data_IF_744426068674
#
_entry.id   IF_744426068674
#
_cell.length_a   1.000
_cell.length_b   1.000
_cell.length_c   1.000
_cell.angle_alpha   90.00
_cell.angle_beta   90.00
_cell.angle_gamma   90.00
#
_symmetry.space_group_name_H-M   'P 1'
#
loop_
_entity.id
_entity.type
_entity.pdbx_description
1 polymer ?
#
# COMPACT_ATOMS: atom_id res chain seq x y z
N UNK A 1 -15.29 19.89 -42.32
CA UNK A 1 -13.72 19.29 -41.27
C UNK A 1 -14.12 17.77 -41.58
N UNK A 2 -12.92 16.86 -42.38
CA UNK A 2 -12.87 15.78 -42.61
C UNK A 2 -12.54 15.23 -41.33
N UNK A 3 -12.47 13.64 -41.52
CA UNK A 3 -12.89 12.69 -40.28
C UNK A 3 -11.70 13.15 -39.48
N UNK A 4 -10.44 12.99 -40.04
CA UNK A 4 -9.45 13.11 -39.23
C UNK A 4 -9.21 13.95 -38.46
N UNK A 5 -9.99 15.37 -38.69
CA UNK A 5 -9.73 16.51 -37.77
C UNK A 5 -10.99 16.36 -36.78
N UNK A 6 -11.69 16.01 -36.91
CA UNK A 6 -12.77 15.70 -35.81
C UNK A 6 -12.16 14.54 -34.77
N UNK A 7 -11.74 13.42 -35.25
CA UNK A 7 -11.30 12.62 -34.53
C UNK A 7 -9.72 12.89 -33.53
N UNK A 8 -8.75 13.83 -34.20
CA UNK A 8 -8.03 14.10 -33.60
C UNK A 8 -8.11 15.44 -32.45
N UNK A 9 -9.24 16.54 -32.46
CA UNK A 9 -9.80 17.46 -31.75
C UNK A 9 -11.02 16.11 -30.44
N UNK A 10 -11.40 15.12 -31.01
CA UNK A 10 -12.19 14.67 -30.36
C UNK A 10 -11.20 13.74 -28.98
N UNK A 11 -9.59 13.28 -29.80
CA UNK A 11 -8.95 12.68 -28.83
C UNK A 11 -8.06 13.78 -27.62
N UNK A 12 -8.10 14.83 -28.35
CA UNK A 12 -7.47 16.45 -27.54
C UNK A 12 -8.11 16.25 -26.11
N UNK A 13 -9.83 16.50 -26.68
CA UNK A 13 -10.51 16.77 -25.69
C UNK A 13 -10.38 15.81 -24.79
N UNK A 14 -10.14 14.17 -24.92
CA UNK A 14 -11.33 12.85 -24.17
C UNK A 14 -9.51 13.09 -22.87
N UNK A 15 -8.26 13.73 -23.68
CA UNK A 15 -7.20 13.51 -23.14
C UNK A 15 -7.23 14.71 -21.80
N UNK A 16 -7.52 16.15 -22.39
CA UNK A 16 -7.46 16.91 -21.39
C UNK A 16 -8.43 16.97 -20.37
N UNK A 17 -9.83 16.06 -20.53
CA UNK A 17 -10.52 15.81 -19.51
C UNK A 17 -10.00 14.35 -18.05
N UNK A 18 -8.75 13.47 -19.11
CA UNK A 18 -8.14 12.83 -17.94
C UNK A 18 -7.39 13.51 -17.29
N UNK A 19 -6.60 14.15 -18.23
CA UNK A 19 -5.50 14.89 -17.43
C UNK A 19 -6.27 16.24 -16.22
N UNK A 20 -7.14 16.41 -16.17
CA UNK A 20 -7.94 17.02 -14.58
C UNK A 20 -8.31 16.11 -13.80
N UNK A 21 -8.93 14.71 -14.35
CA UNK A 21 -8.76 13.74 -13.05
C UNK A 21 -7.96 13.80 -12.76
N UNK A 22 -6.51 13.45 -13.00
CA UNK A 22 -5.35 12.73 -13.00
C UNK A 22 -5.21 13.82 -11.68
N UNK A 23 -4.65 14.93 -12.06
CA UNK A 23 -4.55 16.61 -11.76
C UNK A 23 -5.11 16.19 -10.00
N UNK A 24 -6.58 15.98 -10.52
CA UNK A 24 -7.56 15.85 -8.93
C UNK A 24 -6.83 15.16 -8.10
N UNK A 25 -6.82 13.81 -8.51
CA UNK A 25 -6.14 12.47 -7.65
C UNK A 25 -5.07 12.74 -7.11
N UNK A 26 -4.33 13.39 -7.61
CA UNK A 26 -3.11 13.54 -7.08
C UNK A 26 -2.84 14.34 -6.37
N UNK A 27 -3.72 15.54 -6.31
CA UNK A 27 -4.14 16.36 -4.90
C UNK A 27 -4.45 15.88 -4.18
N UNK A 28 -5.47 15.18 -4.11
CA UNK A 28 -6.11 14.34 -3.12
C UNK A 28 -5.11 13.40 -2.15
N UNK A 29 -4.45 12.71 -3.48
CA UNK A 29 -3.62 11.91 -2.54
C UNK A 29 -2.30 12.81 -1.68
N UNK A 30 -2.14 13.85 -2.17
CA UNK A 30 -1.32 14.31 -1.34
C UNK A 30 -1.59 14.90 0.27
N UNK A 31 -3.03 15.37 0.05
CA UNK A 31 -3.58 16.02 0.99
C UNK A 31 -3.34 14.75 1.89
N UNK A 32 -4.07 13.76 1.51
CA UNK A 32 -3.89 12.11 2.36
C UNK A 32 -2.91 11.65 3.16
N UNK A 33 -1.47 12.31 2.21
CA UNK A 33 -0.46 11.29 2.53
C UNK A 33 -0.05 12.64 3.88
N UNK A 34 -0.23 13.92 3.82
CA UNK A 34 -0.31 14.69 5.00
C UNK A 34 -0.79 14.30 6.09
N UNK A 35 -2.28 14.21 6.11
CA UNK A 35 -2.93 13.46 7.31
C UNK A 35 -2.76 12.32 7.97
N UNK A 36 -1.51 11.46 6.98
CA UNK A 36 -1.53 10.30 7.81
C UNK A 36 -0.02 10.13 8.49
N UNK A 37 0.96 11.13 8.06
CA UNK A 37 2.21 11.27 8.11
C UNK A 37 2.33 11.51 9.38
N UNK A 38 1.72 12.19 10.08
CA UNK A 38 2.00 12.52 11.94
C UNK A 38 1.22 11.11 12.62
N UNK A 39 0.22 10.03 12.04
CA UNK A 39 -0.16 8.58 12.51
C UNK A 39 1.00 7.97 12.03
N UNK A 40 1.54 7.66 10.90
CA UNK A 40 3.15 7.21 10.81
C UNK A 40 4.11 7.11 12.21
N UNK A 41 4.19 8.58 12.13
CA UNK A 41 5.07 8.52 13.58
C UNK A 41 4.72 8.48 14.69
N UNK A 42 3.19 8.73 14.95
CA UNK A 42 2.60 8.31 16.28
C UNK A 42 2.83 6.69 16.77
N UNK A 43 2.42 5.85 15.40
CA UNK A 43 2.74 4.37 15.42
C UNK A 43 3.88 3.99 15.80
N UNK A 44 5.16 4.61 15.08
CA UNK A 44 6.58 4.03 15.66
C UNK A 44 6.76 4.33 16.71
N UNK A 45 6.39 5.44 17.21
CA UNK A 45 6.77 5.96 18.57
C UNK A 45 6.14 4.93 19.14
N UNK A 46 4.61 4.93 19.30
CA UNK A 46 3.85 3.81 20.23
C UNK A 46 4.56 2.34 20.74
N UNK A 47 4.78 1.80 19.11
CA UNK A 47 5.42 0.39 19.04
C UNK A 47 7.16 0.51 19.51
N UNK A 48 7.79 1.17 19.23
CA UNK A 48 8.90 0.96 19.78
C UNK A 48 8.82 1.16 21.53
N UNK A 49 7.96 2.19 21.87
CA UNK A 49 8.21 2.26 23.44
C UNK A 49 7.54 0.85 23.87
N UNK A 50 6.44 0.48 23.81
CA UNK A 50 6.12 -0.71 24.43
C UNK A 50 7.12 -1.84 23.70
N UNK A 51 7.69 -1.74 22.71
CA UNK A 51 8.66 -2.87 22.36
C UNK A 51 9.52 -2.97 23.42
N UNK A 52 10.05 -1.69 24.18
CA UNK A 52 10.68 -1.54 25.15
C UNK A 52 10.62 -1.99 26.27
N UNK A 53 9.56 -2.02 26.51
CA UNK A 53 8.94 -2.45 27.67
C UNK A 53 8.41 -3.53 27.73
N UNK A 54 8.37 -4.35 26.70
CA UNK A 54 8.35 -6.10 26.47
C UNK A 54 9.94 -6.24 26.71
N UNK A 55 10.42 -5.70 26.43
CA UNK A 55 11.64 -6.18 26.34
C UNK A 55 12.70 -5.94 27.96
N UNK A 56 12.18 -4.87 28.54
CA UNK A 56 12.38 -5.01 29.60
C UNK A 56 12.00 -5.59 30.56
N UNK A 57 11.18 -5.80 31.02
CA UNK A 57 9.97 -6.88 31.71
C UNK A 57 9.86 -8.63 31.72
N UNK A 58 10.52 -8.57 30.17
CA UNK A 58 10.55 -9.97 29.77
C UNK A 58 12.10 -10.23 30.30
N UNK A 59 13.53 -9.58 30.43
CA UNK A 59 14.41 -9.47 31.52
C UNK A 59 14.61 -9.83 32.79
N UNK A 60 12.85 -9.51 33.48
CA UNK A 60 12.63 -9.98 34.79
C UNK A 60 12.10 -10.87 35.40
N UNK A 61 11.34 -11.96 34.18
CA UNK A 61 10.35 -12.71 34.61
C UNK A 61 9.79 -13.59 33.06
N UNK A 62 10.39 -14.59 33.20
CA UNK A 62 9.73 -15.61 31.77
C UNK A 62 7.91 -15.84 32.23
N UNK A 63 7.54 -15.53 30.95
CA UNK A 63 6.26 -15.48 30.87
C UNK A 63 5.39 -17.07 30.03
N UNK A 64 4.63 -17.31 30.61
CA UNK A 64 4.13 -18.44 30.06
C UNK A 64 3.16 -18.41 28.84
N UNK A 65 3.00 -17.36 28.55
CA UNK A 65 2.04 -16.70 27.80
C UNK A 65 1.88 -17.55 26.22
N UNK A 66 0.97 -18.23 26.16
CA UNK A 66 0.59 -18.76 24.59
C UNK A 66 1.01 -17.85 23.39
N UNK A 67 1.49 -16.77 23.70
CA UNK A 67 1.97 -16.04 22.52
C UNK A 67 3.27 -15.78 22.52
N UNK A 68 3.65 -16.65 23.34
CA UNK A 68 5.45 -16.90 23.26
C UNK A 68 5.94 -18.58 22.75
N UNK A 69 4.95 -19.27 22.28
CA UNK A 69 5.37 -20.75 21.86
C UNK A 69 6.24 -20.62 21.08
N UNK A 70 7.15 -21.35 21.15
CA UNK A 70 7.98 -21.84 20.09
C UNK A 70 7.23 -22.54 18.53
N UNK A 71 7.63 -21.94 17.56
CA UNK A 71 6.76 -22.17 16.46
C UNK A 71 6.46 -23.82 16.18
N UNK A 72 5.35 -24.47 15.77
CA UNK A 72 5.27 -25.42 15.68
C UNK A 72 4.74 -25.65 14.03
N UNK A 73 5.42 -27.14 13.31
CA UNK A 73 4.64 -27.35 12.12
C UNK A 73 3.56 -27.25 11.42
N UNK A 74 3.12 -26.18 11.72
CA UNK A 74 1.58 -25.92 10.83
C UNK A 74 1.67 -24.88 9.85
N UNK A 75 0.41 -24.10 9.77
CA UNK A 75 -0.54 -23.07 9.23
C UNK A 75 0.50 -21.34 9.23
N UNK A 76 1.25 -21.42 8.14
CA UNK A 76 1.56 -20.04 8.32
C UNK A 76 0.57 -18.78 7.68
N UNK A 77 -0.21 -17.65 8.46
CA UNK A 77 -1.27 -17.02 8.29
C UNK A 77 -0.26 -15.60 8.29
N UNK A 78 -1.12 -15.09 6.69
CA UNK A 78 -0.28 -14.02 5.86
C UNK A 78 -1.08 -12.54 6.35
N UNK A 79 -1.08 -11.54 7.05
CA UNK A 79 -1.98 -10.55 6.92
C UNK A 79 -1.48 -9.32 6.06
N UNK A 80 -1.76 -9.36 4.74
CA UNK A 80 -1.48 -8.32 3.54
C UNK A 80 -2.29 -6.79 4.03
N UNK A 81 -1.29 -6.08 3.92
CA UNK A 81 -1.59 -4.54 4.34
C UNK A 81 -1.63 -4.09 2.67
N UNK A 82 -2.74 -4.24 2.13
CA UNK A 82 -3.04 -3.64 0.60
C UNK A 82 -3.53 -2.36 0.62
N UNK A 83 -4.61 -2.13 -0.77
CA UNK A 83 -5.19 -1.12 -1.07
C UNK A 83 -6.83 -1.33 -1.53
N UNK A 84 -7.41 -0.38 -1.36
CA UNK A 84 -9.20 -0.75 -1.91
C UNK A 84 -8.87 -0.09 -3.20
N UNK A 85 -8.57 0.83 -3.77
CA UNK A 85 -8.42 1.45 -4.70
C UNK A 85 -7.01 1.40 -6.06
N UNK A 86 -7.12 0.87 -7.09
CA UNK A 86 -6.00 0.70 -7.50
C UNK A 86 -5.65 2.30 -8.28
N UNK A 87 -4.62 2.43 -9.68
CA UNK A 87 -4.24 3.69 -9.89
C UNK A 87 -2.62 4.13 -9.09
N UNK A 88 -2.37 3.23 -7.87
CA UNK A 88 -1.86 3.45 -7.22
C UNK A 88 0.11 2.28 -7.94
N UNK A 89 0.41 2.71 -8.87
CA UNK A 89 1.39 1.98 -9.81
C UNK A 89 1.62 0.61 -9.22
N UNK A 90 2.90 0.14 -8.79
CA UNK A 90 3.43 -0.79 -8.53
C UNK A 90 3.31 -1.06 -6.87
N UNK A 91 2.56 -0.59 -6.21
CA UNK A 91 2.06 -0.68 -4.74
C UNK A 91 1.37 -2.24 -4.39
N UNK A 92 0.32 -2.75 -5.22
CA UNK A 92 -0.49 -4.07 -4.41
C UNK A 92 0.07 -5.32 -5.57
N UNK A 93 0.91 -4.88 -6.85
CA UNK A 93 1.88 -5.91 -7.45
C UNK A 93 2.76 -6.25 -6.28
N UNK A 94 4.04 -5.16 -5.83
CA UNK A 94 5.05 -5.24 -4.87
C UNK A 94 4.40 -6.36 -3.87
N UNK A 95 3.10 -5.87 -2.91
CA UNK A 95 2.31 -6.73 -2.25
C UNK A 95 2.61 -8.07 -2.48
N UNK A 96 1.70 -8.27 -3.57
CA UNK A 96 1.27 -9.61 -3.81
C UNK A 96 2.56 -10.16 -4.12
N UNK A 97 3.68 -10.03 -4.68
CA UNK A 97 5.04 -10.14 -5.08
C UNK A 97 5.48 -11.07 -3.50
N UNK A 98 5.70 -10.37 -2.43
CA UNK A 98 6.43 -10.64 -1.10
C UNK A 98 5.05 -11.56 -0.80
N UNK A 99 3.94 -11.11 -0.61
CA UNK A 99 3.17 -12.11 -0.37
C UNK A 99 3.44 -13.81 -0.58
N UNK A 100 3.23 -14.15 -2.52
CA UNK A 100 4.04 -15.01 -2.68
C UNK A 100 5.78 -16.08 -2.69
N UNK A 101 6.68 -15.26 -2.51
CA UNK A 101 7.85 -15.37 -1.98
C UNK A 101 7.92 -16.00 -0.64
N UNK A 102 6.81 -15.66 0.46
CA UNK A 102 6.28 -16.17 1.87
C UNK A 102 6.13 -17.54 1.32
N UNK A 103 5.24 -17.99 0.20
CA UNK A 103 4.53 -19.31 0.33
C UNK A 103 5.48 -19.47 -0.52
N UNK A 104 6.58 -19.76 -1.30
CA UNK A 104 7.54 -20.53 -1.72
C UNK A 104 8.31 -20.62 -1.09
N UNK A 105 8.82 -20.39 0.06
CA UNK A 105 9.59 -20.71 1.09
C UNK A 105 9.18 -21.47 1.95
N UNK A 106 7.90 -21.45 1.96
CA UNK A 106 6.78 -22.51 3.07
C UNK A 106 6.60 -23.66 2.41
N UNK A 107 6.02 -24.87 2.46
CA UNK A 107 5.60 -26.18 2.40
C UNK A 107 3.95 -25.63 1.28
N UNK A 108 4.05 -25.63 0.14
CA UNK A 108 2.97 -24.84 -0.89
C UNK A 108 1.55 -24.83 -0.26
N UNK A 109 0.84 -25.64 0.97
CA UNK A 109 -0.27 -26.36 0.97
C UNK A 109 -0.63 -25.61 2.59
N UNK A 110 0.36 -25.10 3.54
CA UNK A 110 0.22 -24.52 4.96
C UNK A 110 -0.22 -23.02 4.97
N UNK A 111 0.12 -22.25 3.67
CA UNK A 111 -0.21 -20.95 3.88
C UNK A 111 -1.79 -20.63 3.32
N UNK A 112 -1.84 -19.60 4.47
CA UNK A 112 -3.80 -18.75 4.25
C UNK A 112 -3.06 -17.31 4.74
N UNK A 113 -4.14 -16.37 3.79
CA UNK A 113 -3.93 -14.70 4.31
C UNK A 113 -5.08 -14.23 4.52
N UNK A 114 -5.06 -13.37 4.89
CA UNK A 114 -5.77 -12.00 5.53
C UNK A 114 -5.77 -11.07 4.42
N UNK A 115 -6.29 -10.52 3.51
CA UNK A 115 -5.73 -9.43 2.61
C UNK A 115 -6.46 -8.33 2.89
N UNK A 116 -6.23 -6.78 3.27
CA UNK A 116 -7.18 -5.91 3.63
C UNK A 116 -6.70 -5.01 1.99
N UNK A 117 -8.24 -4.73 1.51
CA UNK A 117 -7.99 -3.62 0.34
C UNK A 117 -8.16 -4.85 -1.12
N UNK A 118 -9.49 -4.16 -1.53
CA UNK A 118 -10.11 -4.79 -2.76
C UNK A 118 -9.16 -5.22 -3.82
N UNK A 119 -8.61 -3.79 -4.47
CA UNK A 119 -7.71 -4.41 -5.20
C UNK A 119 -6.13 -4.89 -5.12
N UNK A 120 -5.71 -5.03 -4.09
CA UNK A 120 -4.49 -5.99 -3.38
C UNK A 120 -5.28 -7.58 -3.30
N UNK A 121 -5.98 -7.78 -2.94
CA UNK A 121 -7.07 -9.02 -2.68
C UNK A 121 -6.87 -9.44 -4.78
N UNK A 122 -7.74 -8.98 -5.29
CA UNK A 122 -7.49 -9.41 -6.93
C UNK A 122 -6.18 -9.91 -7.69
N UNK A 123 -4.81 -8.97 -7.01
CA UNK A 123 -4.07 -9.64 -7.60
C UNK A 123 -3.19 -10.44 -6.60
N UNK A 124 -3.39 -10.38 -5.56
CA UNK A 124 -2.93 -11.86 -4.60
C UNK A 124 -3.57 -12.95 -4.75
N UNK A 125 -4.87 -12.82 -5.60
CA UNK A 125 -5.65 -13.79 -6.07
C UNK A 125 -5.44 -15.01 -7.25
N UNK A 126 -4.69 -13.39 -8.39
CA UNK A 126 -4.67 -13.53 -9.77
C UNK A 126 -2.67 -14.56 -9.39
N UNK A 127 -2.57 -14.60 -8.48
CA UNK A 127 -1.03 -14.63 -8.15
C UNK A 127 -0.95 -16.50 -7.83
N UNK A 128 -2.10 -16.58 -7.38
CA UNK A 128 -2.56 -17.96 -6.56
C UNK A 128 -2.51 -18.24 -5.08
N UNK A 129 -2.10 -17.22 -4.02
CA UNK A 129 -2.36 -17.02 -3.01
C UNK A 129 -3.80 -17.40 -2.10
N UNK A 130 -3.60 -18.56 -1.37
CA UNK A 130 -5.00 -18.86 -0.71
C UNK A 130 -5.26 -17.71 0.42
N UNK A 131 -6.32 -17.31 0.24
CA UNK A 131 -6.91 -15.77 1.07
C UNK A 131 -8.16 -16.40 1.77
N UNK A 132 -7.98 -16.35 2.96
CA UNK A 132 -9.41 -16.94 3.39
C UNK A 132 -10.17 -15.72 3.93
N UNK A 133 -9.87 -14.47 4.24
CA UNK A 133 -10.59 -13.44 4.61
C UNK A 133 -10.59 -12.24 3.71
N UNK A 134 -10.68 -10.96 3.52
CA UNK A 134 -10.94 -10.15 2.78
C UNK A 134 -11.67 -9.03 3.90
N UNK A 135 -10.49 -7.83 3.91
CA UNK A 135 -10.50 -6.55 5.21
C UNK A 135 -11.03 -5.71 3.84
N UNK A 136 -12.02 -4.47 4.04
CA UNK A 136 -12.04 -2.92 3.28
C UNK A 136 -10.69 -2.21 3.97
N UNK A 137 -10.24 -1.69 2.89
CA UNK A 137 -9.41 -0.36 3.83
C UNK A 137 -9.87 0.25 4.44
N UNK A 138 -9.24 0.66 5.72
CA UNK A 138 -9.52 1.58 6.88
C UNK A 138 -10.42 2.97 6.17
N UNK A 139 -11.47 2.61 6.99
CA UNK A 139 -12.12 4.13 6.67
C UNK A 139 -11.30 5.63 7.41
N UNK A 140 -11.65 6.51 7.27
CA UNK A 140 -10.73 7.79 7.85
C UNK A 140 -11.19 8.05 9.12
N UNK A 141 -10.15 7.99 10.68
CA UNK A 141 -10.35 7.69 11.88
C UNK A 141 -10.81 6.20 12.44
N UNK A 142 -10.38 5.62 11.20
CA UNK A 142 -10.92 3.78 11.90
C UNK A 142 -9.88 3.24 11.81
N UNK A 143 -8.30 3.54 11.61
CA UNK A 143 -7.24 2.82 11.02
C UNK A 143 -7.11 1.90 12.35
N UNK A 144 -7.14 2.53 13.70
CA UNK A 144 -6.97 1.99 14.94
C UNK A 144 -7.58 0.80 15.25
N UNK A 145 -8.64 1.00 15.17
CA UNK A 145 -10.29 0.29 15.35
C UNK A 145 -10.13 -1.32 14.02
N UNK A 146 -9.66 -0.92 13.22
CA UNK A 146 -9.00 -2.03 12.11
C UNK A 146 -7.91 -2.76 12.37
N UNK A 147 -6.96 -2.04 12.93
CA UNK A 147 -5.65 -2.98 13.64
C UNK A 147 -6.32 -3.49 15.11
N UNK A 148 -6.93 -3.15 15.66
CA UNK A 148 -7.75 -3.98 17.10
C UNK A 148 -8.42 -5.58 16.56
N UNK A 149 -9.18 -4.94 15.68
CA UNK A 149 -9.88 -6.63 14.60
C UNK A 149 -9.17 -7.56 14.27
N UNK A 150 -8.12 -6.49 13.86
CA UNK A 150 -6.99 -7.82 13.10
C UNK A 150 -6.44 -8.45 14.29
N UNK A 151 -6.29 -7.82 14.97
CA UNK A 151 -5.33 -8.22 16.20
C UNK A 151 -5.97 -9.40 16.94
N UNK A 152 -7.39 -9.30 17.28
CA UNK A 152 -8.28 -9.82 17.92
C UNK A 152 -8.29 -11.24 16.73
N UNK A 153 -8.47 -11.43 16.01
CA UNK A 153 -8.81 -12.26 14.63
C UNK A 153 -7.17 -13.30 14.44
N UNK A 154 -6.06 -12.61 15.02
CA UNK A 154 -4.88 -13.09 14.16
C UNK A 154 -4.40 -14.06 15.51
N UNK A 155 -5.17 -12.99 16.73
CA UNK A 155 -4.82 -13.85 18.24
C UNK A 155 -5.88 -14.87 18.76
N UNK A 156 -6.67 -15.09 18.14
CA UNK A 156 -8.07 -16.02 18.10
C UNK A 156 -7.54 -17.27 17.44
N UNK A 157 -7.03 -17.25 16.32
CA UNK A 157 -6.48 -18.04 15.45
C UNK A 157 -5.21 -18.58 15.65
N UNK A 158 -4.53 -18.23 16.42
CA UNK A 158 -3.28 -18.45 17.12
C UNK A 158 -3.18 -19.33 18.17
N UNK A 159 -3.93 -18.49 19.16
CA UNK A 159 -3.94 -19.43 20.71
C UNK A 159 -5.24 -20.59 20.47
N UNK A 160 -5.84 -20.95 19.80
CA UNK A 160 -6.84 -22.11 18.91
C UNK A 160 -6.20 -23.06 18.41
N UNK A 161 -4.67 -22.99 18.28
CA UNK A 161 -3.44 -23.63 17.27
C UNK A 161 -4.26 -23.45 15.79
N UNK A 162 -4.94 -22.70 15.08
CA UNK A 162 -5.52 -22.83 14.04
C UNK A 162 -4.46 -22.20 12.97
N UNK A 163 -3.37 -21.34 13.48
CA UNK A 163 -1.94 -20.82 13.37
C UNK A 163 -1.57 -20.79 13.90
N UNK A 164 0.19 -21.39 13.21
CA UNK A 164 1.35 -21.78 13.94
C UNK A 164 2.49 -20.33 13.79
N UNK A 165 1.96 -19.39 13.05
CA UNK A 165 2.86 -18.65 12.77
C UNK A 165 2.11 -17.46 12.14
N UNK A 166 2.18 -15.99 12.19
CA UNK A 166 1.57 -14.84 11.48
C UNK A 166 2.69 -13.61 11.36
N UNK A 167 3.11 -13.67 9.95
CA UNK A 167 3.60 -12.81 9.38
C UNK A 167 2.80 -11.18 8.33
N UNK A 168 3.06 -10.39 8.77
CA UNK A 168 2.32 -8.83 8.20
C UNK A 168 3.27 -9.10 6.83
N UNK A 169 2.45 -8.47 5.84
CA UNK A 169 3.29 -7.90 4.36
C UNK A 169 2.50 -6.55 4.50
N UNK A 170 3.61 -5.74 4.34
CA UNK A 170 3.42 -4.15 4.02
C UNK A 170 4.05 -3.22 3.11
N UNK A 171 4.07 -2.36 2.72
CA UNK A 171 5.02 -1.57 2.27
C UNK A 171 5.54 -0.92 3.16
N UNK A 172 7.05 -0.15 3.16
CA UNK A 172 7.27 0.30 4.12
C UNK A 172 8.62 1.75 3.09
N UNK A 173 8.55 2.58 3.83
CA UNK A 173 9.86 3.96 2.91
C UNK A 173 10.59 3.00 3.41
N UNK A 174 11.45 3.24 2.50
CA UNK A 174 13.16 2.69 2.69
C UNK A 174 13.43 4.02 3.22
N UNK A 175 15.65 3.73 3.74
CA UNK A 175 16.45 5.19 4.12
C UNK A 175 16.65 5.76 2.92
N UNK A 176 16.57 5.10 1.42
CA UNK A 176 16.86 6.10 0.06
C UNK A 176 15.38 6.41 -0.36
N UNK A 177 15.82 6.50 -1.90
CA UNK A 177 14.58 6.82 -2.93
C UNK A 177 13.23 5.67 -3.26
N UNK A 178 12.71 5.51 -2.21
CA UNK A 178 11.70 4.85 -2.52
C UNK A 178 10.46 3.78 -1.73
N UNK A 179 9.82 2.70 -2.37
CA UNK A 179 9.26 2.26 -1.27
C UNK A 179 9.59 0.52 -1.52
N UNK A 180 9.68 0.29 -0.44
CA UNK A 180 9.40 -1.64 -0.55
C UNK A 180 8.78 -2.23 0.45
N UNK A 181 8.85 -3.72 0.20
CA UNK A 181 7.41 -4.76 0.76
C UNK A 181 8.63 -5.27 2.17
N UNK A 182 7.92 -5.14 2.94
CA UNK A 182 8.83 -5.36 4.64
C UNK A 182 7.68 -6.48 4.52
N UNK A 183 8.37 -7.49 5.30
CA UNK A 183 7.43 -8.56 6.35
C UNK A 183 8.15 -8.67 7.31
N UNK A 184 7.18 -8.93 8.34
CA UNK A 184 7.27 -9.21 9.65
C UNK A 184 6.70 -9.98 10.61
N UNK A 185 7.17 -11.01 10.86
CA UNK A 185 6.44 -11.95 12.08
C UNK A 185 6.10 -11.30 13.50
N UNK A 186 5.16 -12.02 13.10
CA UNK A 186 4.56 -10.98 14.36
C UNK A 186 4.21 -11.97 15.48
N UNK A 187 3.61 -13.20 14.96
CA UNK A 187 3.51 -14.51 16.51
C UNK A 187 4.36 -15.52 15.73
N UNK A 188 4.61 -16.44 16.65
CA UNK A 188 5.04 -16.09 18.00
C UNK A 188 5.66 -14.91 18.60
N UNK A 189 5.57 -14.38 19.34
CA UNK A 189 6.22 -13.11 19.79
C UNK A 189 7.76 -13.71 20.33
N UNK A 190 8.51 -12.99 20.20
CA UNK A 190 9.75 -13.07 20.33
C UNK A 190 10.75 -11.98 21.20
N UNK A 191 10.79 -11.52 22.24
CA UNK A 191 10.98 -10.73 22.93
C UNK A 191 12.50 -10.25 22.45
N UNK A 192 13.02 -9.27 21.92
CA UNK A 192 14.46 -9.02 21.76
C UNK A 192 14.70 -9.23 20.32
N UNK A 193 14.16 -10.17 19.72
CA UNK A 193 14.06 -10.24 18.46
C UNK A 193 13.01 -9.94 17.36
N UNK A 194 13.40 -9.38 16.15
CA UNK A 194 12.94 -8.86 15.25
C UNK A 194 12.94 -7.14 14.77
N UNK A 195 12.66 -7.09 13.68
CA UNK A 195 12.94 -5.89 12.38
C UNK A 195 12.48 -4.51 13.47
N UNK A 196 10.97 -4.86 14.45
CA UNK A 196 10.77 -3.90 14.33
C UNK A 196 11.20 -3.36 16.20
N UNK A 197 11.29 -4.64 16.85
CA UNK A 197 12.01 -4.54 18.22
C UNK A 197 13.05 -3.60 18.00
N UNK A 198 13.43 -2.45 18.95
CA UNK A 198 14.48 -1.08 18.78
C UNK A 198 15.74 -1.97 19.15
N UNK A 199 16.60 -2.74 18.70
CA UNK A 199 18.20 -3.82 19.43
C UNK A 199 18.71 -2.06 20.21
N UNK A 200 17.58 -1.74 21.50
CA UNK A 200 18.29 -0.29 22.15
C UNK A 200 19.27 -1.94 23.67
N UNK A 201 20.38 -1.43 23.93
CA UNK A 201 20.89 -2.13 25.00
C UNK A 201 19.50 -1.72 26.35
N UNK A 202 18.40 -3.06 27.02
CA UNK A 202 18.00 -2.71 27.76
C UNK A 202 18.60 -2.27 28.94
N UNK A 203 18.31 -0.67 29.22
CA UNK A 203 19.12 -1.00 30.68
C UNK A 203 18.18 -1.62 31.60
N UNK A 204 19.37 -2.80 32.55
CA UNK A 204 18.25 -3.44 33.29
C UNK A 204 17.34 -2.47 34.10
N UNK A 205 16.17 -2.82 33.95
CA UNK A 205 15.65 -2.01 35.80
C UNK A 205 15.49 -2.68 36.29
N UNK A 206 16.73 -2.12 37.18
CA UNK A 206 16.54 -2.78 39.22
C UNK A 206 15.28 -2.22 39.46
N UNK A 207 14.07 -2.60 39.38
CA UNK A 207 12.93 -2.15 40.25
C UNK A 207 12.72 -3.43 40.73
N UNK A 208 12.87 -3.81 42.25
CA UNK A 208 12.38 -4.48 42.89
C UNK A 208 11.05 -4.78 42.44
N UNK A 209 10.96 -6.43 42.96
CA UNK A 209 9.43 -7.29 41.99
C UNK A 209 8.77 -6.87 42.76
N UNK A 210 8.30 -6.66 44.09
CA UNK A 210 7.67 -6.02 45.25
C UNK A 210 6.81 -5.07 45.00
N UNK A 211 7.21 -3.86 44.31
CA UNK A 211 7.01 -2.59 43.67
C UNK A 211 5.62 -2.68 42.28
N UNK A 212 5.95 -4.26 41.97
CA UNK A 212 4.59 -4.21 40.78
C UNK A 212 3.35 -4.54 40.95
N UNK A 213 2.43 -4.08 40.71
CA UNK A 213 1.09 -4.32 40.53
C UNK A 213 0.58 -3.97 39.00
N UNK A 214 -0.01 -5.18 38.66
CA UNK A 214 0.27 -6.54 39.30
C UNK A 214 1.46 -7.20 39.00
N UNK A 215 1.35 -8.70 39.29
CA UNK A 215 2.69 -9.70 39.49
C UNK A 215 3.47 -9.34 37.80
N UNK A 216 4.59 -9.27 37.78
CA UNK A 216 5.22 -8.82 36.52
C UNK A 216 4.54 -9.79 35.64
N UNK A 217 4.73 -11.41 35.71
CA UNK A 217 4.01 -12.17 34.37
C UNK A 217 2.92 -11.82 33.83
N UNK A 218 2.12 -11.31 34.28
CA UNK A 218 1.23 -10.80 34.43
C UNK A 218 1.00 -9.30 33.46
N UNK A 219 1.84 -8.47 34.14
CA UNK A 219 2.09 -7.23 33.28
C UNK A 219 2.35 -7.83 31.66
N UNK A 220 3.62 -8.71 31.66
CA UNK A 220 4.19 -9.03 30.61
C UNK A 220 3.02 -9.50 29.56
N UNK A 221 2.25 -10.43 30.29
CA UNK A 221 1.37 -11.04 29.25
C UNK A 221 0.74 -9.83 28.29
N UNK A 222 0.19 -9.30 29.21
CA UNK A 222 -0.85 -7.93 28.72
C UNK A 222 -0.43 -7.02 27.54
N UNK A 223 1.39 -6.67 28.25
CA UNK A 223 2.24 -5.89 26.90
C UNK A 223 2.40 -7.09 25.50
N UNK A 224 2.19 -7.91 26.20
CA UNK A 224 2.67 -9.08 24.66
C UNK A 224 1.54 -8.18 23.72
N UNK A 225 -0.12 -8.79 24.29
CA UNK A 225 -1.13 -8.24 23.71
C UNK A 225 -1.06 -6.96 22.75
N UNK A 226 -0.64 -5.75 23.91
CA UNK A 226 -0.10 -4.29 23.37
C UNK A 226 0.33 -4.16 22.39
N UNK A 227 1.50 -5.31 22.24
CA UNK A 227 2.71 -5.22 21.17
C UNK A 227 2.37 -5.25 19.82
N UNK A 228 1.47 -6.48 20.04
CA UNK A 228 1.16 -7.25 18.78
C UNK A 228 0.16 -6.06 17.88
N UNK A 229 -0.53 -5.48 19.16
CA UNK A 229 -1.74 -4.56 18.69
C UNK A 229 -0.86 -3.16 17.75
N UNK A 230 0.27 -3.06 18.59
CA UNK A 230 1.48 -1.56 18.18
C UNK A 230 2.22 -1.89 16.97
N UNK A 231 2.69 -2.74 16.55
CA UNK A 231 3.05 -3.81 15.56
C UNK A 231 2.62 -3.88 14.34
N UNK A 232 0.86 -4.38 14.21
CA UNK A 232 -0.29 -4.50 13.29
C UNK A 232 -0.45 -2.97 12.94
N UNK A 233 -0.78 -2.13 13.89
CA UNK A 233 -1.41 -0.58 13.43
C UNK A 233 -0.26 0.23 12.80
N UNK A 234 1.29 0.24 13.14
CA UNK A 234 2.04 0.57 12.78
C UNK A 234 2.83 0.13 11.03
N UNK A 235 2.10 -0.96 10.98
CA UNK A 235 2.43 -1.98 9.53
C UNK A 235 1.14 -1.51 8.69
N UNK A 236 0.31 -1.31 9.41
CA UNK A 236 -1.21 -1.06 8.67
C UNK A 236 -1.00 0.78 8.14
N UNK A 237 -0.35 1.84 9.01
CA UNK A 237 -0.07 3.08 8.73
C UNK A 237 0.58 3.24 7.73
N UNK A 238 1.92 2.60 7.57
CA UNK A 238 3.13 2.41 7.15
C UNK A 238 2.89 2.46 6.00
N UNK A 239 2.11 1.32 5.50
CA UNK A 239 1.56 0.55 4.13
C UNK A 239 0.78 1.98 3.85
N UNK A 240 -0.15 2.29 4.45
CA UNK A 240 -0.91 3.37 4.43
C UNK A 240 -0.23 4.65 3.48
N UNK A 241 0.65 5.29 4.05
CA UNK A 241 1.62 5.83 3.50
C UNK A 241 2.11 5.92 2.24
N UNK A 242 3.07 4.28 2.00
CA UNK A 242 3.68 3.96 0.97
C UNK A 242 2.32 3.98 -0.60
N UNK A 243 0.77 3.97 0.22
CA UNK A 243 -0.32 3.55 -0.70
C UNK A 243 -0.32 5.04 -1.45
N UNK A 244 -0.68 6.01 -0.69
CA UNK A 244 -0.80 7.43 -0.77
C UNK A 244 0.17 8.02 -1.68
N UNK A 245 1.36 7.75 -1.11
CA UNK A 245 2.75 8.22 -1.85
C UNK A 245 2.78 7.85 -3.52
N UNK A 246 2.73 6.42 -3.45
CA UNK A 246 2.68 5.72 -4.64
C UNK A 246 1.77 6.47 -5.51
N UNK A 247 0.26 6.94 -5.39
CA UNK A 247 -1.00 7.31 -5.70
C UNK A 247 -0.30 8.18 -6.52
N UNK A 248 0.13 9.81 -5.53
CA UNK A 248 0.61 10.89 -5.75
C UNK A 248 1.27 10.71 -6.84
N UNK A 249 2.31 10.10 -6.55
CA UNK A 249 3.61 9.77 -8.00
C UNK A 249 3.21 9.22 -8.91
N UNK A 250 2.61 8.42 -9.20
CA UNK A 250 1.39 7.64 -10.57
C UNK A 250 0.47 8.86 -11.10
N UNK A 251 -0.32 9.86 -10.20
CA UNK A 251 -1.28 10.58 -10.75
C UNK A 251 0.13 11.35 -11.09
N UNK A 252 0.97 12.15 -10.69
CA UNK A 252 1.48 13.30 -11.56
C UNK A 252 2.53 12.63 -12.20
N UNK A 253 2.73 11.74 -12.54
CA UNK A 253 2.97 10.67 -13.79
C UNK A 253 2.03 10.68 -14.71
N UNK A 254 0.96 10.17 -14.69
CA UNK A 254 -0.26 10.47 -15.81
C UNK A 254 -0.47 11.95 -16.02
N UNK A 255 -0.86 12.86 -14.63
CA UNK A 255 -0.71 14.37 -15.70
C UNK A 255 0.30 14.89 -16.80
N UNK A 256 1.15 14.48 -16.45
CA UNK A 256 2.24 15.52 -17.11
C UNK A 256 2.48 14.46 -18.53
N UNK A 257 2.21 12.93 -18.45
CA UNK A 257 2.23 12.48 -20.00
C UNK A 257 0.93 12.46 -20.66
N UNK A 258 -0.30 13.20 -19.59
CA UNK A 258 -1.20 13.98 -20.37
C UNK A 258 -1.04 14.89 -21.23
N UNK A 259 -0.37 16.09 -20.83
CA UNK A 259 0.15 17.33 -20.95
C UNK A 259 0.99 16.93 -22.50
N UNK A 260 1.92 15.93 -22.53
CA UNK A 260 2.78 16.09 -23.39
C UNK A 260 2.11 15.02 -24.59
N UNK A 261 0.80 14.54 -24.15
CA UNK A 261 -0.21 13.68 -25.14
C UNK A 261 -0.37 15.17 -25.80
N UNK A 262 -1.71 15.61 -25.08
CA UNK A 262 -1.78 16.95 -25.44
C UNK A 262 -1.46 17.88 -26.64
N UNK A 263 0.09 18.47 -26.45
CA UNK A 263 0.67 19.04 -26.86
C UNK A 263 1.10 18.13 -28.17
N UNK A 264 1.57 17.30 -27.94
CA UNK A 264 2.05 16.28 -29.49
C UNK A 264 0.55 16.34 -30.64
N UNK A 265 -1.02 15.92 -30.00
CA UNK A 265 -1.72 15.48 -30.48
C UNK A 265 -2.47 17.24 -31.17
N UNK A 266 -2.04 18.44 -30.27
CA UNK A 266 -2.47 19.85 -30.61
C UNK A 266 -1.27 19.81 -32.41
N UNK A 267 -0.12 19.43 -31.90
CA UNK A 267 1.01 19.79 -33.19
C UNK A 267 0.32 19.11 -34.38
N UNK A 268 -0.08 17.91 -34.27
CA UNK A 268 -0.71 16.87 -35.30
C UNK A 268 -1.69 17.85 -35.85
N UNK A 269 -2.81 17.71 -35.07
CA UNK A 269 -4.37 18.56 -35.39
C UNK A 269 -3.88 20.11 -36.46
N UNK A 270 -2.62 21.09 -36.08
CA UNK A 270 -2.67 22.27 -36.41
C UNK A 270 -2.14 22.12 -37.91
N UNK A 271 -1.13 20.95 -38.31
CA UNK A 271 -0.47 20.40 -39.39
C UNK A 271 -1.45 19.33 -40.36
N UNK A 272 -2.57 19.00 -40.08
CA UNK A 272 -3.48 17.98 -40.57
C UNK A 272 -4.55 19.07 -41.13
N UNK A 273 -4.87 20.31 -40.20
CA UNK A 273 -5.68 21.44 -40.59
C UNK A 273 -5.39 22.44 -41.84
N UNK A 274 -3.59 22.88 -41.79
CA UNK A 274 -2.86 23.44 -42.60
C UNK A 274 -3.31 22.86 -44.34
N UNK A 275 -2.52 21.33 -43.73
CA UNK A 275 -2.75 20.47 -45.15
C UNK A 275 -3.99 20.93 -45.56
N UNK A 276 -5.25 20.00 -44.68
CA UNK A 276 -6.22 20.55 -45.43
C UNK A 276 -6.96 21.99 -45.83
N UNK A 277 -6.26 23.21 -45.61
CA UNK A 277 -6.66 24.17 -46.11
C UNK A 277 -5.94 24.01 -47.34
N UNK A 278 -5.17 23.70 -47.46
CA UNK A 278 -3.87 23.86 -48.77
C UNK A 278 -4.73 22.82 -49.92
N UNK A 279 -5.38 21.77 -49.82
CA UNK A 279 -5.66 21.19 -50.44
C UNK A 279 -6.82 21.72 -50.66
N UNK A 280 -7.79 22.83 -49.84
CA UNK A 280 -9.23 23.34 -50.32
C UNK A 280 -8.69 24.46 -51.58
N UNK A 281 -7.87 25.52 -50.98
CA UNK A 281 -7.46 26.00 -51.99
C UNK A 281 -6.56 25.91 -53.01
N UNK A 282 -6.46 24.69 -53.13
CA UNK A 282 -5.84 24.17 -54.63
C UNK A 282 -6.84 23.80 -55.42
N UNK A 283 -7.80 23.07 -54.73
CA UNK A 283 -9.39 22.81 -55.50
C UNK A 283 -9.85 23.68 -55.69
N UNK A 284 -10.38 24.63 -55.15
CA UNK A 284 -10.42 26.10 -55.75
C UNK A 284 -9.64 26.50 -56.69
N UNK A 285 -8.64 26.85 -56.55
CA UNK A 285 -7.58 27.55 -57.56
C UNK A 285 -7.68 26.67 -59.12
N UNK A 286 -7.75 25.61 -58.92
CA UNK A 286 -7.41 24.71 -60.34
C UNK A 286 -9.40 24.52 -60.91
N UNK A 287 -10.27 24.64 -59.94
CA UNK A 287 -11.81 24.78 -60.92
C UNK A 287 -11.95 26.18 -61.10
N UNK A 288 -11.57 27.01 -60.32
CA UNK A 288 -11.53 28.21 -61.45
C UNK A 288 -10.69 28.81 -62.46
N UNK A 289 -9.46 28.14 -62.44
CA UNK A 289 -9.10 28.31 -64.33
C UNK A 289 -9.38 27.61 -65.05
N UNK A 290 -10.38 26.33 -64.74
CA UNK A 290 -11.27 25.68 -66.02
C UNK A 290 -12.32 26.53 -66.64
N UNK A 291 -12.96 27.60 -65.63
CA UNK A 291 -14.23 28.26 -65.86
C UNK A 291 -13.33 29.27 -66.52
N UNK A 292 -12.13 29.80 -66.65
CA UNK A 292 -12.26 31.01 -67.18
C UNK A 292 -11.18 30.69 -68.77
N UNK A 293 -11.59 29.21 -68.87
CA UNK A 293 -10.90 28.62 -70.01
C UNK A 293 -12.20 28.31 -70.88
N UNK A 294 -13.57 28.59 -70.58
CA UNK A 294 -14.96 27.61 -71.51
C UNK A 294 -15.40 29.32 -71.31
N UNK A 295 -15.26 30.55 -70.80
CA UNK A 295 -15.60 31.95 -71.25
C UNK A 295 -14.69 32.58 -72.04
N UNK A 296 -13.87 32.25 -72.77
CA UNK A 296 -12.96 32.80 -73.61
C UNK A 296 -12.97 32.44 -75.05
#
# INVERSE_FOLDING_TARGET
>A
MSSGLRELRGRIRSIRRLRQVTAALEKVAAVRLLSIRSMEEMSRLYAERIGRLVSDVSSLVKTDSPLTREPGPGVRYLVVFGSDSGMCGAFSSRLARASMGLVEDTLPNKTRALVVGRATYGKALARGLSVEERFPEAARGMEFKLAQTIRDRIMDGFVSGKYEEVTLVYNRLSSGTGQQAATTRVLPVSPGEGDLVPRLPGQALWVDRALWEPAPGQVLARLLEDWVLAIIWRSLVSSMVCEYASRELTMHRATDNADRMTRELTRSYNRARQEQITTEITEVMSGGSERWQQDG
#
